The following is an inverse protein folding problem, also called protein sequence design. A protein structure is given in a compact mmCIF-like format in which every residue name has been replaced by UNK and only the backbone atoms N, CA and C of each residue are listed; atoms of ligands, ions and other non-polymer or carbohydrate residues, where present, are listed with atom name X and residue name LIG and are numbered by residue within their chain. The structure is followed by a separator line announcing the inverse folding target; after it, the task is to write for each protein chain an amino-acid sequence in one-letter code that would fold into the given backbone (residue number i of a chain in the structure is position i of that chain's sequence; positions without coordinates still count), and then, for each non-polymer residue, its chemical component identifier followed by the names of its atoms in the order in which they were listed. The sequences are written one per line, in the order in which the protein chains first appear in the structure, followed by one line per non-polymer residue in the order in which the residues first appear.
data_IF_209480687478
#
_entry.id   IF_209480687478
#
_cell.length_a   1.000
_cell.length_b   1.000
_cell.length_c   1.000
_cell.angle_alpha   90.00
_cell.angle_beta   90.00
_cell.angle_gamma   90.00
#
_symmetry.space_group_name_H-M   'P 1'
#
loop_
_entity.id
_entity.type
_entity.pdbx_description
1 polymer ?
#
# COMPACT_ATOMS: atom_id res chain seq x y z
N UNK A 1 19.77 -4.82 3.10
CA UNK A 1 20.81 -4.81 2.19
C UNK A 1 20.02 -5.80 0.96
N UNK A 2 18.98 -6.39 1.43
CA UNK A 2 18.08 -7.21 0.00
C UNK A 2 17.34 -6.32 -0.31
N UNK A 3 16.83 -5.13 0.12
CA UNK A 3 15.55 -4.28 -0.04
C UNK A 3 16.46 -3.10 -1.48
N UNK A 4 17.68 -3.40 -2.08
CA UNK A 4 18.43 -2.36 -2.53
C UNK A 4 18.05 -3.57 -4.28
N UNK A 5 17.99 -5.02 -4.24
CA UNK A 5 18.21 -5.87 -4.89
C UNK A 5 16.82 -6.14 -5.86
N UNK A 6 15.94 -5.59 -5.36
CA UNK A 6 14.48 -5.96 -6.12
C UNK A 6 14.51 -4.78 -6.93
N UNK A 7 14.56 -3.29 -6.61
CA UNK A 7 15.13 -1.92 -7.59
C UNK A 7 16.14 -2.16 -8.41
N UNK A 8 17.06 -2.31 -8.49
CA UNK A 8 18.13 -2.04 -9.15
C UNK A 8 18.56 -3.45 -10.40
N UNK A 9 17.84 -4.03 -10.09
CA UNK A 9 17.99 -5.22 -11.02
C UNK A 9 16.48 -5.34 -11.92
N UNK A 10 15.47 -4.78 -11.42
CA UNK A 10 14.16 -5.26 -12.43
C UNK A 10 14.03 -3.98 -13.64
N UNK A 11 13.99 -4.84 -14.47
CA UNK A 11 13.91 -3.44 -15.97
C UNK A 11 12.66 -3.20 -16.02
N UNK A 12 11.22 -3.84 -15.05
CA UNK A 12 10.19 -2.45 -15.41
C UNK A 12 10.26 -1.26 -14.43
N UNK A 13 10.84 -1.71 -13.64
CA UNK A 13 11.34 -0.20 -12.48
C UNK A 13 12.08 0.88 -13.44
N UNK A 14 13.31 0.15 -14.04
CA UNK A 14 14.53 1.13 -14.81
C UNK A 14 13.67 1.50 -15.73
N UNK A 15 12.78 1.54 -16.05
CA UNK A 15 11.46 2.15 -17.20
C UNK A 15 12.54 1.98 -18.52
N UNK A 16 12.72 0.61 -18.63
CA UNK A 16 13.44 0.07 -20.14
C UNK A 16 12.13 -0.51 -20.87
N UNK A 17 11.04 -0.95 -20.02
CA UNK A 17 9.62 -2.09 -20.14
C UNK A 17 8.43 -1.08 -20.53
N UNK A 18 7.71 -1.44 -21.81
CA UNK A 18 6.33 -0.66 -21.78
C UNK A 18 5.78 -0.70 -20.76
N UNK A 19 4.58 0.61 -20.27
CA UNK A 19 4.32 0.26 -19.16
C UNK A 19 3.06 -0.78 -18.59
N UNK A 20 2.42 -1.56 -20.53
CA UNK A 20 1.43 -2.58 -20.10
C UNK A 20 2.32 -3.48 -19.39
N UNK A 21 3.24 -3.91 -19.82
CA UNK A 21 4.46 -5.23 -19.42
C UNK A 21 4.13 -5.50 -17.68
N UNK A 22 4.27 -4.15 -16.97
CA UNK A 22 4.29 -4.20 -15.39
C UNK A 22 2.80 -5.00 -14.93
N UNK A 23 1.93 -5.50 -15.89
CA UNK A 23 0.77 -5.93 -15.77
C UNK A 23 0.76 -7.60 -16.19
N UNK A 24 2.14 -8.25 -16.77
CA UNK A 24 2.16 -8.99 -17.20
C UNK A 24 3.59 -9.88 -16.36
N UNK A 25 4.43 -9.17 -15.89
CA UNK A 25 5.53 -9.61 -15.43
C UNK A 25 5.04 -9.47 -13.76
N UNK A 26 5.96 -10.47 -12.95
CA UNK A 26 5.91 -10.20 -11.95
C UNK A 26 6.18 -9.50 -11.13
N UNK A 27 6.51 -9.16 -9.96
CA UNK A 27 7.10 -8.09 -8.85
C UNK A 27 8.60 -8.20 -8.99
N UNK A 28 8.98 -9.37 -9.34
CA UNK A 28 10.54 -9.32 -9.89
C UNK A 28 11.00 -8.72 -11.26
N UNK A 29 10.25 -8.37 -12.30
CA UNK A 29 10.13 -8.38 -13.73
C UNK A 29 10.36 -9.76 -14.46
N UNK A 30 9.62 -10.76 -14.38
CA UNK A 30 10.16 -11.75 -15.17
C UNK A 30 8.51 -11.95 -15.31
N UNK A 31 8.08 -12.32 -16.52
CA UNK A 31 6.77 -12.39 -17.24
C UNK A 31 5.97 -13.54 -16.45
N UNK A 32 4.92 -13.75 -15.65
CA UNK A 32 4.11 -14.26 -14.34
C UNK A 32 4.31 -16.08 -15.13
N UNK A 33 3.84 -16.25 -16.16
CA UNK A 33 3.70 -17.26 -17.18
C UNK A 33 4.73 -18.25 -17.13
N UNK A 34 6.08 -17.47 -17.14
CA UNK A 34 7.16 -18.25 -16.51
C UNK A 34 7.56 -19.32 -15.80
N UNK A 35 8.41 -20.39 -15.95
CA UNK A 35 8.65 -21.09 -15.07
C UNK A 35 9.74 -20.71 -13.94
N UNK A 36 10.55 -19.42 -14.23
CA UNK A 36 11.36 -19.25 -13.57
C UNK A 36 10.38 -17.91 -12.68
N UNK A 37 9.36 -17.68 -12.71
CA UNK A 37 8.70 -16.69 -12.24
C UNK A 37 8.45 -16.94 -10.67
N UNK A 38 8.65 -16.04 -9.73
CA UNK A 38 8.16 -16.39 -8.37
C UNK A 38 6.66 -16.30 -8.30
N UNK A 39 6.25 -16.10 -9.13
CA UNK A 39 4.64 -16.43 -8.92
C UNK A 39 3.77 -15.12 -8.29
N UNK A 40 4.58 -14.15 -8.04
CA UNK A 40 4.14 -12.81 -6.67
C UNK A 40 3.70 -11.91 -7.89
N UNK A 41 2.43 -11.78 -8.08
CA UNK A 41 1.57 -10.85 -8.76
C UNK A 41 0.99 -9.35 -8.10
N UNK A 42 2.24 -7.98 -8.05
CA UNK A 42 1.68 -6.99 -7.42
C UNK A 42 2.33 -5.55 -8.26
N UNK A 43 1.77 -5.71 -9.17
CA UNK A 43 1.44 -4.23 -9.99
C UNK A 43 1.49 -3.32 -9.80
N UNK A 44 0.85 -2.84 -9.08
CA UNK A 44 0.22 -1.58 -8.43
C UNK A 44 1.31 -1.23 -7.67
N UNK A 45 2.75 -1.97 -6.87
CA UNK A 45 3.48 -1.97 -6.41
C UNK A 45 4.72 -1.74 -7.55
N UNK A 46 4.89 -2.31 -8.53
CA UNK A 46 5.85 -1.98 -9.39
C UNK A 46 5.46 -0.66 -9.98
N UNK A 47 4.31 -0.46 -10.24
CA UNK A 47 3.88 0.74 -10.80
C UNK A 47 4.47 1.75 -9.65
N UNK A 48 4.10 1.62 -8.57
CA UNK A 48 4.21 3.16 -7.79
C UNK A 48 6.06 2.98 -7.62
N UNK A 49 6.79 2.17 -7.60
CA UNK A 49 8.30 2.11 -7.79
C UNK A 49 9.20 2.62 -8.94
N UNK A 50 8.00 2.48 -10.07
CA UNK A 50 8.60 3.02 -11.79
C UNK A 50 8.51 4.32 -11.37
N UNK A 51 7.45 5.45 -10.72
CA UNK A 51 6.57 6.42 -10.88
C UNK A 51 7.70 7.17 -10.05
N UNK A 52 7.85 6.57 -8.54
CA UNK A 52 9.57 7.21 -7.52
C UNK A 52 10.55 6.83 -8.02
N UNK A 53 10.90 5.84 -9.09
CA UNK A 53 12.20 5.97 -9.47
C UNK A 53 12.58 6.99 -10.93
N UNK A 54 10.83 7.26 -11.39
CA UNK A 54 11.17 8.61 -12.42
C UNK A 54 11.14 10.07 -11.87
N UNK A 55 11.00 9.73 -10.66
CA UNK A 55 10.80 11.22 -9.92
C UNK A 55 12.39 11.40 -9.10
N UNK A 56 13.02 10.29 -8.42
CA UNK A 56 13.91 10.22 -7.21
C UNK A 56 15.21 9.45 -7.61
N UNK A 57 15.06 9.19 -9.18
CA UNK A 57 15.99 8.11 -9.25
C UNK A 57 16.47 6.76 -8.79
N UNK A 58 17.60 6.51 -8.36
CA UNK A 58 18.38 5.82 -8.03
C UNK A 58 18.45 5.70 -6.22
N UNK A 59 18.39 6.93 -6.01
CA UNK A 59 18.25 7.03 -4.82
C UNK A 59 17.36 6.57 -3.35
N UNK A 60 17.91 5.90 -2.44
CA UNK A 60 17.14 4.51 -1.82
C UNK A 60 16.37 5.36 -0.70
N UNK A 61 16.13 6.80 -0.11
CA UNK A 61 16.18 8.36 0.01
C UNK A 61 14.83 8.16 -0.08
N UNK A 62 14.43 8.30 -1.52
CA UNK A 62 12.91 8.74 -2.61
C UNK A 62 12.08 7.68 -1.80
N UNK A 63 12.79 6.51 -1.87
CA UNK A 63 11.47 5.18 -1.64
C UNK A 63 11.02 5.21 -0.20
N UNK A 64 12.36 4.81 0.83
CA UNK A 64 11.67 5.22 2.22
C UNK A 64 11.39 6.75 2.46
N UNK A 65 11.10 7.46 2.00
CA UNK A 65 10.66 8.46 1.98
C UNK A 65 8.74 8.43 1.63
N UNK A 66 8.61 8.08 0.14
CA UNK A 66 7.44 7.15 -0.17
C UNK A 66 6.75 6.30 0.56
N UNK A 67 7.45 5.66 1.38
CA UNK A 67 7.23 4.30 2.34
C UNK A 67 6.41 4.85 3.91
N UNK A 68 7.14 6.04 3.96
CA UNK A 68 6.85 6.92 5.43
C UNK A 68 5.48 7.52 5.12
N UNK A 69 5.52 8.54 3.88
CA UNK A 69 4.47 8.96 3.52
C UNK A 69 3.24 8.30 3.06
N UNK A 70 2.84 7.16 2.59
CA UNK A 70 1.84 6.48 2.62
C UNK A 70 1.60 5.32 4.18
N UNK A 71 3.22 5.52 5.02
CA UNK A 71 2.68 4.84 6.27
C UNK A 71 1.76 5.64 7.51
N UNK A 72 2.00 7.08 6.93
CA UNK A 72 1.29 8.34 7.67
C UNK A 72 -0.19 8.58 7.18
N UNK A 73 -0.18 8.13 5.83
CA UNK A 73 -1.70 8.17 5.70
C UNK A 73 -2.68 7.06 6.11
N UNK A 74 -1.83 5.99 6.65
CA UNK A 74 -2.42 4.51 6.84
C UNK A 74 -2.72 4.82 8.25
N UNK A 75 -1.78 5.36 8.71
CA UNK A 75 -2.05 5.54 10.31
C UNK A 75 -3.18 6.46 10.26
N UNK A 76 -2.82 7.78 9.60
CA UNK A 76 -4.04 8.98 10.06
C UNK A 76 -5.52 8.33 9.73
N UNK A 77 -5.67 7.65 8.27
CA UNK A 77 -6.86 7.10 8.33
C UNK A 77 -7.64 5.95 9.31
N UNK A 78 -6.62 5.31 10.14
CA UNK A 78 -7.02 4.08 11.18
C UNK A 78 -7.77 4.87 12.30
N UNK A 79 -6.94 6.12 12.57
CA UNK A 79 -7.47 6.90 13.81
C UNK A 79 -8.72 7.48 13.74
N UNK A 80 -9.03 8.06 11.99
CA UNK A 80 -10.45 8.67 11.83
C UNK A 80 -11.59 7.07 12.30
N UNK A 81 -11.01 6.21 11.50
CA UNK A 81 -11.77 4.73 11.98
C UNK A 81 -12.11 4.45 12.92
N UNK A 82 -11.53 4.91 14.01
CA UNK A 82 -11.11 4.44 15.26
C UNK A 82 -12.36 5.46 16.11
N UNK A 83 -12.14 6.57 15.67
CA UNK A 83 -12.46 7.89 16.43
C UNK A 83 -14.11 7.85 16.13
N UNK A 84 -14.65 7.35 14.76
CA UNK A 84 -16.08 7.33 14.39
C UNK A 84 -16.59 5.72 15.10
N UNK A 85 -15.96 4.48 15.13
CA UNK A 85 -16.28 3.97 15.94
C UNK A 85 -16.44 3.86 17.29
N UNK A 86 -16.15 4.43 17.98
CA UNK A 86 -15.82 4.76 19.39
C UNK A 86 -16.62 5.90 19.99
N UNK A 87 -17.27 7.34 18.94
CA UNK A 87 -17.73 7.93 18.80
C UNK A 87 -17.62 9.34 20.21
N UNK A 88 -16.04 9.36 19.99
CA UNK A 88 -15.36 10.22 20.33
C UNK A 88 -15.17 10.22 22.30
N UNK A 89 -15.92 8.90 22.46
CA UNK A 89 -16.14 9.08 24.02
C UNK A 89 -14.99 9.03 24.99
N UNK A 90 -14.00 7.91 24.10
CA UNK A 90 -12.98 7.41 24.79
C UNK A 90 -11.68 7.68 24.05
N UNK A 91 -11.19 9.34 23.72
CA UNK A 91 -10.27 9.96 23.45
C UNK A 91 -8.77 9.03 23.99
N UNK A 92 -8.20 9.07 25.07
CA UNK A 92 -7.19 8.47 25.83
C UNK A 92 -6.81 7.16 25.08
N UNK A 93 -7.58 5.96 24.76
CA UNK A 93 -7.77 4.86 24.03
C UNK A 93 -7.69 4.65 22.13
N UNK A 94 -8.04 6.08 21.53
CA UNK A 94 -8.02 6.65 20.60
C UNK A 94 -6.70 6.91 20.03
N UNK A 95 -5.81 7.48 21.31
CA UNK A 95 -4.73 7.64 20.88
C UNK A 95 -3.89 6.73 21.43
N UNK A 96 -3.66 6.22 22.29
CA UNK A 96 -3.13 4.69 22.57
C UNK A 96 -3.06 3.78 21.39
N UNK A 97 -4.16 3.76 20.64
CA UNK A 97 -4.72 2.91 19.51
C UNK A 97 -3.90 3.27 18.63
N UNK A 98 -3.85 4.83 18.13
CA UNK A 98 -3.20 5.07 17.01
C UNK A 98 -1.70 4.97 17.62
N UNK A 99 -0.58 5.40 18.57
CA UNK A 99 0.61 5.11 19.03
C UNK A 99 1.09 4.10 18.95
N UNK A 100 -0.13 3.03 19.04
CA UNK A 100 0.79 1.89 19.22
C UNK A 100 0.91 0.74 17.80
N UNK A 101 -0.42 1.31 16.91
CA UNK A 101 -0.21 1.06 15.43
C UNK A 101 0.75 1.60 14.72
N UNK A 102 0.96 3.26 14.96
CA UNK A 102 2.01 3.88 14.35
C UNK A 102 3.78 3.29 14.81
N UNK A 103 3.60 2.83 16.19
CA UNK A 103 5.19 2.33 16.95
C UNK A 103 4.99 0.60 16.66
N UNK A 104 4.34 -0.09 15.82
CA UNK A 104 4.14 -1.30 16.44
C UNK A 104 5.60 -1.78 14.96
N UNK A 105 6.34 -2.69 15.18
CA UNK A 105 7.43 -3.18 15.31
C UNK A 105 7.43 -3.76 13.54
N UNK A 106 6.24 -4.37 13.30
CA UNK A 106 5.60 -4.67 12.03
C UNK A 106 5.62 -3.66 10.47
N UNK A 107 5.23 -2.46 11.13
CA UNK A 107 5.08 -1.45 10.27
C UNK A 107 6.28 -0.75 10.28
N UNK A 108 7.42 -0.85 10.98
CA UNK A 108 8.75 -0.40 11.48
C UNK A 108 9.87 -1.30 9.76
N UNK A 109 9.69 -2.12 10.36
CA UNK A 109 10.02 -3.65 9.00
C UNK A 109 9.53 -3.19 7.90
N UNK A 110 8.20 -3.17 7.75
CA UNK A 110 7.86 -3.10 6.32
C UNK A 110 7.95 -1.68 5.69
N UNK A 111 8.17 -0.52 6.49
CA UNK A 111 8.61 0.74 5.85
C UNK A 111 9.99 0.85 5.90
N UNK A 112 10.62 0.60 6.67
CA UNK A 112 12.50 0.32 6.36
C UNK A 112 12.71 -0.33 5.56
N UNK A 113 12.07 -1.73 5.30
CA UNK A 113 12.13 -2.24 3.85
C UNK A 113 11.72 -1.62 2.76
N UNK A 114 12.67 -1.38 1.84
CA UNK A 114 11.95 -0.92 0.31
C UNK A 114 10.96 -1.66 -0.11
N UNK A 115 11.10 -3.30 0.08
CA UNK A 115 9.57 -4.50 -0.47
C UNK A 115 8.66 -4.31 0.40
N UNK A 116 8.86 -3.25 1.34
CA UNK A 116 7.46 -3.40 2.46
C UNK A 116 6.50 -2.77 1.67
N UNK A 117 6.68 -2.09 0.91
CA UNK A 117 5.95 -1.11 0.49
C UNK A 117 4.44 -1.75 -0.13
N UNK A 118 4.22 -2.71 -0.30
CA UNK A 118 3.35 -3.75 -0.99
C UNK A 118 2.29 -4.27 0.07
N UNK A 119 2.47 -4.01 1.31
CA UNK A 119 1.94 -4.57 2.35
C UNK A 119 1.19 -2.87 3.11
N UNK A 120 2.10 -1.87 2.91
CA UNK A 120 1.39 -0.44 3.44
C UNK A 120 0.14 -0.12 2.64
N UNK A 121 0.52 -0.32 1.04
CA UNK A 121 -0.42 -0.33 0.48
C UNK A 121 -1.45 -1.04 0.10
N UNK A 122 -1.78 -2.59 0.73
CA UNK A 122 -2.89 -3.24 1.03
C UNK A 122 -3.31 -2.80 2.49
N UNK A 123 -2.44 -2.81 3.75
CA UNK A 123 -3.02 -2.05 4.31
C UNK A 123 -4.14 -0.38 4.23
N UNK A 124 -3.34 0.25 3.20
CA UNK A 124 -4.09 1.58 2.84
C UNK A 124 -5.81 1.24 2.52
N UNK A 125 -5.43 0.70 1.14
CA UNK A 125 -6.61 0.18 0.46
C UNK A 125 -7.78 -0.79 1.31
N UNK A 126 -7.23 -1.82 2.33
CA UNK A 126 -8.17 -2.51 3.18
C UNK A 126 -8.99 -1.14 4.18
N UNK A 127 -7.77 -0.47 4.48
CA UNK A 127 -8.38 0.52 5.43
C UNK A 127 -9.37 1.61 5.13
N UNK A 128 -9.08 2.31 3.65
CA UNK A 128 -10.03 2.80 2.70
C UNK A 128 -11.77 1.86 2.21
N UNK A 129 -11.37 0.74 2.04
CA UNK A 129 -12.50 -0.43 2.03
C UNK A 129 -13.31 -0.19 3.31
N UNK A 130 -12.70 0.09 3.97
CA UNK A 130 -13.29 -0.41 5.97
C UNK A 130 -13.98 0.89 5.90
N UNK A 131 -13.27 2.25 5.75
CA UNK A 131 -13.95 3.73 6.04
C UNK A 131 -14.81 3.86 5.15
N UNK A 132 -15.02 3.18 3.83
CA UNK A 132 -16.20 3.60 2.83
C UNK A 132 -17.03 2.59 3.35
N UNK A 133 -16.65 1.25 3.93
CA UNK A 133 -18.23 0.34 4.40
C UNK A 133 -19.00 1.22 5.46
N UNK A 134 -18.32 1.67 6.55
CA UNK A 134 -18.46 2.14 7.72
C UNK A 134 -19.55 3.41 7.14
N UNK A 135 -19.11 4.04 6.06
CA UNK A 135 -19.89 5.19 5.88
C UNK A 135 -21.16 4.94 5.26
N UNK A 136 -20.88 4.15 4.23
CA UNK A 136 -22.50 3.07 3.84
C UNK A 136 -23.17 2.81 4.63
N UNK A 137 -23.18 2.28 5.77
CA UNK A 137 -23.79 1.60 6.99
C UNK A 137 -24.57 3.13 7.60
N UNK A 138 -23.24 4.09 7.64
CA UNK A 138 -24.02 5.15 8.56
C UNK A 138 -25.16 5.77 7.28
N UNK A 139 -25.12 5.81 5.72
CA UNK A 139 -25.64 6.55 4.66
C UNK A 139 -26.75 6.26 4.24
N UNK A 140 -28.17 6.10 4.64
CA UNK A 140 -29.02 5.15 4.15
C UNK A 140 -29.88 5.23 2.41
N UNK A 141 -28.47 5.43 1.73
CA UNK A 141 -28.61 5.37 0.29
C UNK A 141 -27.57 4.20 -0.24
N UNK A 142 -28.25 2.90 -0.59
CA UNK A 142 -28.05 1.79 -1.24
C UNK A 142 -26.93 1.37 -2.32
N UNK A 143 -26.96 2.21 -3.06
CA UNK A 143 -26.22 1.57 -4.33
C UNK A 143 -25.08 1.96 -4.87
N UNK A 144 -24.27 3.31 -4.32
CA UNK A 144 -23.05 4.26 -5.08
C UNK A 144 -21.87 3.86 -4.45
N UNK A 145 -22.21 3.55 -2.70
CA UNK A 145 -20.65 2.72 -2.27
C UNK A 145 -20.63 1.10 -2.30
N UNK A 146 -21.72 0.65 -2.44
CA UNK A 146 -21.34 -1.26 -2.77
C UNK A 146 -20.79 -0.99 -4.14
N UNK A 147 -20.68 -0.48 -5.23
CA UNK A 147 -19.50 -0.78 -5.87
C UNK A 147 -17.97 -0.35 -6.03
N UNK A 148 -17.90 0.93 -5.05
CA UNK A 148 -16.73 1.02 -4.46
C UNK A 148 -15.89 -0.24 -3.90
N UNK A 149 -16.92 -0.56 -2.81
CA UNK A 149 -15.82 -1.38 -2.17
C UNK A 149 -15.58 -2.49 -3.31
N UNK A 150 -16.79 -3.31 -3.80
CA UNK A 150 -16.38 -4.21 -4.47
C UNK A 150 -14.97 -3.77 -5.60
N UNK A 151 -15.14 -2.47 -6.29
CA UNK A 151 -13.79 -2.53 -6.86
C UNK A 151 -12.58 -2.17 -6.29
N UNK A 152 -12.69 -1.82 -4.63
CA UNK A 152 -11.72 -1.79 -4.28
C UNK A 152 -11.42 -2.99 -3.40
N UNK A 153 -12.03 -3.93 -3.13
CA UNK A 153 -11.76 -5.71 -2.97
C UNK A 153 -11.22 -6.44 -3.57
N UNK A 154 -11.10 -5.84 -5.09
CA UNK A 154 -11.01 -7.01 -6.55
C UNK A 154 -9.27 -6.47 -6.76
N UNK A 155 -8.63 -5.03 -5.63
CA UNK A 155 -6.79 -4.84 -6.04
C UNK A 155 -6.36 -4.99 -5.00
N UNK A 156 -7.16 -6.29 -4.11
CA UNK A 156 -6.11 -6.95 -3.05
C UNK A 156 -5.25 -8.15 -3.37
#
# INVERSE_FOLDING_TARGET
MISNRAILNNQDILSTTPWYQLFIDDFWGTPIRSSNSHGSYRPITVVSFRLNHMIHGHTPFGFHLVNLLLHLIVTLLYTILIERLLNNRRRRIIMIAAMLFASHPIHVESVTSIVGRADVLAALFYLLALYFYVKFIDSNHGNAYLAYTILMATFS
#
